data_IF_426953057223
#
_entry.id   IF_426953057223
#
_cell.length_a   1.000
_cell.length_b   1.000
_cell.length_c   1.000
_cell.angle_alpha   90.00
_cell.angle_beta   90.00
_cell.angle_gamma   90.00
#
_symmetry.space_group_name_H-M   'P 1'
#
loop_
_entity.id
_entity.type
_entity.pdbx_description
1 polymer ?
#
# COMPACT_ATOMS: atom_id res chain seq x y z
N UNK A 1 -0.98 9.96 7.43
CA UNK A 1 -0.92 8.89 8.94
C UNK A 1 -1.23 7.79 8.71
N UNK A 2 -0.46 6.90 9.00
CA UNK A 2 -1.47 5.33 9.00
C UNK A 2 -2.30 4.72 10.19
N UNK A 3 -3.05 4.64 10.11
CA UNK A 3 -4.07 3.93 10.95
C UNK A 3 -4.19 2.41 10.41
N UNK A 4 -4.57 2.09 9.19
CA UNK A 4 -4.97 0.70 9.35
C UNK A 4 -4.45 0.04 7.74
N UNK A 5 -4.68 -1.10 7.16
CA UNK A 5 -3.94 -1.51 6.62
C UNK A 5 -3.87 -1.14 4.95
N UNK A 6 -5.09 -0.57 4.42
CA UNK A 6 -5.26 0.23 3.56
C UNK A 6 -4.65 1.54 3.12
N UNK A 7 -4.31 1.94 4.42
CA UNK A 7 -3.26 3.49 4.43
C UNK A 7 -2.54 2.93 3.79
N UNK A 8 -1.49 1.93 4.80
CA UNK A 8 -0.83 1.24 4.20
C UNK A 8 -0.32 0.85 2.63
N UNK A 9 -1.03 0.18 2.44
CA UNK A 9 -0.92 -0.02 0.81
C UNK A 9 -1.01 0.93 -0.01
N UNK A 10 -1.99 1.67 0.36
CA UNK A 10 -1.44 3.29 -0.50
C UNK A 10 -0.65 4.19 -0.49
N UNK A 11 0.18 3.95 0.58
CA UNK A 11 1.84 4.87 0.69
C UNK A 11 2.10 3.79 -0.11
N UNK A 12 2.75 2.41 -0.63
CA UNK A 12 3.44 1.68 -1.10
C UNK A 12 2.92 1.75 -2.55
N UNK A 13 1.53 1.76 -2.49
CA UNK A 13 1.07 1.78 -4.32
C UNK A 13 2.15 3.10 -4.91
N UNK A 14 1.57 4.26 -3.89
CA UNK A 14 2.61 5.61 -4.44
C UNK A 14 3.75 5.70 -4.67
N UNK A 15 4.90 4.59 -4.08
CA UNK A 15 6.17 4.17 -4.33
C UNK A 15 7.20 3.80 -3.00
N UNK A 16 6.42 3.95 -2.04
CA UNK A 16 7.17 4.02 -0.77
C UNK A 16 7.55 2.47 -0.47
N UNK A 17 8.61 2.12 -0.18
CA UNK A 17 9.04 1.21 -0.06
C UNK A 17 9.13 0.19 1.80
N UNK A 18 8.49 1.36 2.50
CA UNK A 18 7.98 1.17 3.94
C UNK A 18 7.52 1.89 4.75
N UNK A 19 6.50 1.74 5.44
CA UNK A 19 6.03 2.48 5.86
C UNK A 19 6.03 2.38 7.36
N UNK A 20 5.40 3.75 8.55
CA UNK A 20 5.78 3.76 10.17
C UNK A 20 4.49 3.85 10.39
N UNK A 21 3.85 3.01 11.40
CA UNK A 21 3.12 2.82 12.12
C UNK A 21 3.13 3.47 13.44
N UNK A 22 3.11 5.20 13.52
CA UNK A 22 3.31 5.70 15.12
C UNK A 22 2.28 5.95 15.98
N UNK A 23 1.31 6.92 15.31
CA UNK A 23 -0.14 7.21 16.04
C UNK A 23 -0.96 6.53 16.03
N UNK A 24 -0.92 5.58 15.83
CA UNK A 24 -2.05 4.09 16.12
C UNK A 24 -1.61 3.55 17.01
N UNK A 25 -0.40 3.36 17.13
CA UNK A 25 0.21 2.40 18.03
C UNK A 25 0.13 3.13 19.57
N UNK A 26 -0.38 4.86 19.75
CA UNK A 26 -0.63 5.16 20.79
C UNK A 26 -1.51 5.21 21.14
N UNK A 27 -2.75 5.40 20.31
CA UNK A 27 -3.82 5.10 20.47
C UNK A 27 -4.88 3.44 21.11
N UNK A 28 -3.53 2.73 20.18
CA UNK A 28 -3.88 1.02 20.26
C UNK A 28 -2.73 0.52 20.24
N UNK A 29 -2.32 -0.27 21.33
CA UNK A 29 -1.05 -0.76 21.59
C UNK A 29 -0.78 -1.76 19.80
N UNK A 30 -2.14 -3.03 19.62
CA UNK A 30 -1.76 -3.65 18.86
C UNK A 30 -2.62 -3.37 17.43
N UNK A 31 -2.31 -2.02 17.20
CA UNK A 31 -2.48 -1.29 16.08
C UNK A 31 -1.27 -2.58 15.04
N UNK A 32 -0.43 -2.60 15.43
CA UNK A 32 0.73 -3.09 14.55
C UNK A 32 0.26 -4.54 13.61
N UNK A 33 0.12 -5.64 14.94
CA UNK A 33 -0.63 -6.77 14.26
C UNK A 33 -2.06 -6.23 13.03
N UNK A 34 -2.72 -5.75 13.12
CA UNK A 34 -4.42 -4.95 12.85
C UNK A 34 -3.95 -4.98 11.71
N UNK A 35 -2.80 -4.00 11.23
CA UNK A 35 -2.56 -3.36 10.29
C UNK A 35 -1.72 -4.20 8.87
N UNK A 36 -0.84 -5.39 9.67
CA UNK A 36 -0.40 -6.60 8.97
C UNK A 36 -1.21 -7.55 8.53
N UNK A 37 -2.36 -7.84 9.11
CA UNK A 37 -3.16 -8.61 8.94
C UNK A 37 -3.82 -7.93 7.72
N UNK A 38 -4.61 -6.87 8.06
CA UNK A 38 -5.78 -6.09 6.18
C UNK A 38 -4.47 -6.04 5.29
N UNK A 39 -3.24 -5.98 6.18
CA UNK A 39 -2.76 -5.70 4.56
C UNK A 39 -2.43 -7.42 3.94
N UNK A 40 -2.10 -8.04 4.09
CA UNK A 40 -2.00 -9.59 4.03
C UNK A 40 -2.92 -9.95 3.85
N UNK A 41 -4.76 -9.31 4.36
CA UNK A 41 -5.89 -9.83 3.22
C UNK A 41 -5.95 -8.51 2.17
N UNK A 42 -5.53 -8.15 2.14
CA UNK A 42 -5.55 -6.80 0.69
C UNK A 42 -4.71 -7.57 -0.01
N UNK A 43 -3.72 -8.21 -0.12
CA UNK A 43 -2.70 -8.80 -1.08
C UNK A 43 -2.92 -9.80 -1.74
N UNK A 44 -3.88 -10.83 -0.73
CA UNK A 44 -4.64 -12.08 -1.38
C UNK A 44 -5.94 -12.27 -2.28
N UNK A 45 -7.20 -11.19 -1.51
CA UNK A 45 -7.62 -10.18 -2.02
C UNK A 45 -7.41 -9.85 -3.57
N UNK A 46 -6.65 -9.46 -3.52
CA UNK A 46 -5.80 -8.83 -4.94
C UNK A 46 -4.68 -9.30 -5.93
N UNK A 47 -4.57 -11.21 -5.33
CA UNK A 47 -3.87 -12.29 -5.79
C UNK A 47 -2.58 -12.18 -5.96
N UNK A 48 -2.26 -11.02 -5.14
CA UNK A 48 -0.77 -10.96 -4.64
C UNK A 48 -0.22 -11.51 -3.66
N UNK A 49 1.26 -11.87 -3.76
CA UNK A 49 1.69 -12.98 -3.01
C UNK A 49 2.96 -12.12 -1.85
N UNK A 50 3.29 -10.54 -2.56
CA UNK A 50 4.36 -9.66 -1.86
C UNK A 50 4.22 -8.24 -2.55
N UNK A 51 4.59 -7.03 -1.74
CA UNK A 51 4.47 -5.73 -1.74
C UNK A 51 4.91 -5.06 -2.76
N UNK A 52 6.45 -6.04 -3.40
CA UNK A 52 7.17 -5.35 -3.99
C UNK A 52 6.51 -5.18 -5.56
N UNK A 53 5.68 -5.74 -6.46
CA UNK A 53 5.27 -5.23 -6.94
C UNK A 53 3.61 -3.88 -7.36
N UNK A 54 3.38 -3.97 -6.33
CA UNK A 54 2.66 -2.77 -6.13
C UNK A 54 3.41 -1.52 -5.80
N UNK A 55 5.28 -1.41 -5.50
CA UNK A 55 6.07 -0.60 -5.29
C UNK A 55 5.66 0.67 -6.51
N UNK A 56 4.85 1.65 -6.05
CA UNK A 56 4.92 2.66 -7.27
C UNK A 56 4.18 2.53 -8.46
N UNK A 57 3.20 1.56 -8.34
CA UNK A 57 2.15 1.24 -9.45
C UNK A 57 0.99 2.32 -9.86
N UNK A 58 0.94 2.87 -8.79
CA UNK A 58 -0.44 4.19 -8.80
C UNK A 58 0.22 5.14 -10.01
N UNK A 59 1.48 5.36 -10.48
CA UNK A 59 2.69 6.38 -11.11
C UNK A 59 2.63 5.30 -12.59
N UNK A 60 2.42 4.31 -12.75
CA UNK A 60 2.82 3.58 -13.81
C UNK A 60 1.51 3.61 -14.81
N UNK A 61 0.33 3.17 -14.15
CA UNK A 61 -1.09 3.49 -14.53
C UNK A 61 -1.21 4.55 -15.30
N UNK A 62 -0.86 5.80 -14.93
CA UNK A 62 -0.82 6.93 -15.16
C UNK A 62 0.35 7.01 -16.40
N UNK A 63 1.27 6.91 -16.45
CA UNK A 63 2.22 7.02 -17.11
C UNK A 63 1.92 5.93 -19.00
N UNK A 64 1.21 4.73 -18.47
CA UNK A 64 1.31 3.70 -19.42
C UNK A 64 -0.01 4.75 -20.22
N UNK A 65 -1.16 5.16 -19.55
CA UNK A 65 -2.51 5.97 -20.11
C UNK A 65 -1.86 7.21 -21.06
N UNK A 66 -0.57 7.92 -20.93
CA UNK A 66 0.21 9.32 -21.51
C UNK A 66 0.97 8.45 -23.02
N UNK A 67 1.68 7.29 -22.69
CA UNK A 67 2.10 6.76 -23.58
C UNK A 67 1.03 5.93 -25.11
N UNK A 68 -0.23 5.80 -24.42
CA UNK A 68 -1.29 5.40 -25.74
C UNK A 68 -1.38 6.30 -26.59
N UNK A 69 -1.64 7.76 -25.69
CA UNK A 69 -2.02 9.15 -26.47
C UNK A 69 -1.57 10.02 -27.39
N UNK A 70 -0.07 9.60 -27.72
CA UNK A 70 1.29 10.33 -29.05
C UNK A 70 1.10 9.38 -30.25
N UNK A 71 -0.02 8.78 -30.22
CA UNK A 71 0.06 8.47 -32.07
C UNK A 71 -1.27 8.62 -32.69
#
# INVERSE_FOLDING_TARGET
GIFNGVDAIEFILAGATAVQVGTANFVNPTAMPDVISQMTDWLEKHGESTLQPLIGEAHRTQGAALSIKNH
#
